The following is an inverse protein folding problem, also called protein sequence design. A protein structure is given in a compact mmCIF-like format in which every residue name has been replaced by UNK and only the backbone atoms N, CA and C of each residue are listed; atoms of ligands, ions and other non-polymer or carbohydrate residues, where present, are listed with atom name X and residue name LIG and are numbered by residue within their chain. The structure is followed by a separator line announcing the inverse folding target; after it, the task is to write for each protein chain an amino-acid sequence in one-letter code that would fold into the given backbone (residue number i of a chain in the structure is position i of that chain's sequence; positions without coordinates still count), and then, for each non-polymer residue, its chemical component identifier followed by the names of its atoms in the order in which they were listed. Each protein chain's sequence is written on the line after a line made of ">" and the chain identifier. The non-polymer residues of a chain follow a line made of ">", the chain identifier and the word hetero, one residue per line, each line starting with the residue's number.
data_IF_446413215521
#
_entry.id   IF_446413215521
#
_cell.length_a   1.000
_cell.length_b   1.000
_cell.length_c   1.000
_cell.angle_alpha   90.00
_cell.angle_beta   90.00
_cell.angle_gamma   90.00
#
_symmetry.space_group_name_H-M   'P 1'
#
loop_
_entity.id
_entity.type
_entity.pdbx_description
1 polymer ?
#
# COMPACT_ATOMS: atom_id res chain seq x y z
N UNK A 1 -33.02 -5.91 -38.10
CA UNK A 1 -31.44 -5.68 -37.50
C UNK A 1 -31.63 -6.63 -36.35
N UNK A 2 -30.81 -7.36 -36.13
CA UNK A 2 -31.08 -8.50 -34.88
C UNK A 2 -30.38 -7.68 -33.79
N UNK A 3 -31.05 -7.74 -32.64
CA UNK A 3 -30.15 -7.22 -30.89
C UNK A 3 -29.55 -8.51 -31.06
N UNK A 4 -28.40 -8.40 -30.38
CA UNK A 4 -27.06 -8.57 -29.33
C UNK A 4 -27.13 -8.28 -28.23
N UNK A 5 -28.34 -9.18 -27.22
CA UNK A 5 -27.72 -9.29 -25.62
C UNK A 5 -27.07 -9.75 -25.23
N UNK A 6 -26.20 -9.09 -24.29
CA UNK A 6 -25.00 -9.58 -24.12
C UNK A 6 -25.42 -10.11 -22.81
N UNK A 7 -24.54 -12.04 -22.46
CA UNK A 7 -24.85 -12.57 -21.84
C UNK A 7 -24.39 -12.06 -20.30
N UNK A 8 -25.23 -11.97 -19.13
CA UNK A 8 -24.21 -11.90 -17.61
C UNK A 8 -23.10 -12.61 -17.34
N UNK A 9 -22.18 -11.51 -17.01
CA UNK A 9 -20.92 -12.29 -15.82
C UNK A 9 -21.36 -12.97 -14.81
N UNK A 10 -21.72 -13.89 -14.52
CA UNK A 10 -21.31 -14.24 -13.34
C UNK A 10 -19.80 -14.32 -12.47
N UNK A 11 -20.43 -13.45 -11.27
CA UNK A 11 -19.16 -13.32 -10.63
C UNK A 11 -18.61 -14.36 -9.66
N UNK A 12 -17.95 -15.63 -10.54
CA UNK A 12 -17.27 -16.64 -10.14
C UNK A 12 -15.48 -16.83 -9.66
N UNK A 13 -15.53 -16.84 -8.05
CA UNK A 13 -14.58 -16.96 -7.59
C UNK A 13 -13.83 -18.03 -8.09
N UNK A 14 -12.78 -17.67 -8.49
CA UNK A 14 -11.79 -18.54 -9.03
C UNK A 14 -10.36 -17.98 -8.78
N UNK A 15 -9.84 -17.77 -7.33
CA UNK A 15 -8.29 -17.76 -6.91
C UNK A 15 -8.08 -18.68 -6.40
N UNK A 16 -9.37 -19.74 -6.55
CA UNK A 16 -8.89 -20.78 -5.60
C UNK A 16 -7.70 -22.34 -6.30
N UNK A 17 -7.59 -22.00 -7.65
CA UNK A 17 -6.37 -22.96 -8.59
C UNK A 17 -5.04 -22.63 -8.39
N UNK A 18 -4.53 -21.50 -8.13
CA UNK A 18 -3.42 -21.20 -7.98
C UNK A 18 -2.52 -20.71 -6.93
N UNK A 19 -3.18 -21.37 -5.58
CA UNK A 19 -2.78 -20.84 -4.27
C UNK A 19 -1.35 -21.65 -4.03
N UNK A 20 -0.74 -22.58 -4.97
CA UNK A 20 0.88 -22.99 -4.53
C UNK A 20 1.52 -22.78 -5.09
N UNK A 21 1.86 -21.75 -5.67
CA UNK A 21 2.65 -21.06 -6.96
C UNK A 21 2.66 -19.81 -6.93
N UNK A 22 1.80 -18.44 -6.13
CA UNK A 22 2.22 -17.57 -6.80
C UNK A 22 1.94 -16.45 -5.99
N UNK A 23 2.64 -15.26 -5.25
CA UNK A 23 2.26 -13.86 -4.85
C UNK A 23 0.83 -13.33 -5.61
N UNK A 24 -0.43 -14.17 -5.57
CA UNK A 24 -1.47 -13.70 -6.48
C UNK A 24 -2.84 -13.27 -5.33
N UNK A 25 -2.79 -12.58 -5.02
CA UNK A 25 -3.07 -11.85 -3.85
C UNK A 25 -3.98 -10.50 -4.44
N UNK A 26 -5.29 -9.98 -4.72
CA UNK A 26 -5.63 -8.92 -5.19
C UNK A 26 -4.96 -7.78 -4.10
N UNK A 27 -4.71 -6.39 -5.06
CA UNK A 27 -3.82 -5.42 -5.27
C UNK A 27 -5.30 -4.63 -4.11
N UNK A 28 -4.26 -4.26 -3.20
CA UNK A 28 -5.38 -3.29 -2.25
C UNK A 28 -5.26 -1.80 -2.20
N UNK A 29 -4.23 -1.48 -2.31
CA UNK A 29 -3.16 -0.36 -2.39
C UNK A 29 -2.19 0.00 -3.50
N UNK A 30 -1.88 1.44 -3.69
CA UNK A 30 -1.19 1.67 -4.72
C UNK A 30 0.12 2.34 -4.11
N UNK A 31 1.05 2.90 -3.98
CA UNK A 31 2.04 3.99 -3.28
C UNK A 31 2.63 4.69 -4.07
N UNK A 32 2.37 5.84 -3.60
CA UNK A 32 3.29 7.06 -4.82
C UNK A 32 4.46 7.74 -3.66
N UNK A 33 6.00 7.44 -3.82
CA UNK A 33 6.78 7.49 -3.12
C UNK A 33 7.12 9.05 -3.25
N UNK A 34 7.60 10.48 -2.89
CA UNK A 34 7.02 11.83 -2.69
C UNK A 34 7.67 12.32 -1.69
N UNK A 35 8.29 13.79 -2.48
CA UNK A 35 9.35 14.26 -1.24
C UNK A 35 8.32 15.08 0.11
N UNK A 36 7.01 15.29 -0.74
CA UNK A 36 5.99 16.16 0.18
C UNK A 36 4.19 15.32 0.24
N UNK A 37 4.27 14.88 1.09
CA UNK A 37 3.04 13.95 1.40
C UNK A 37 1.71 14.91 1.23
N UNK A 38 1.73 15.76 1.90
CA UNK A 38 0.94 16.74 1.96
C UNK A 38 0.59 17.63 0.85
N UNK A 39 1.31 18.23 0.19
CA UNK A 39 1.17 19.34 -0.96
C UNK A 39 0.82 18.10 -2.33
N UNK A 40 1.43 16.64 -2.77
CA UNK A 40 0.88 15.75 -3.35
C UNK A 40 -0.47 15.02 -3.14
N UNK A 41 -0.56 14.75 -1.83
CA UNK A 41 -2.11 14.34 -1.36
C UNK A 41 -3.57 15.57 -2.15
N UNK A 42 -2.91 16.98 -1.49
CA UNK A 42 -3.93 18.33 -2.14
C UNK A 42 -3.86 17.78 -3.65
N UNK A 43 -2.65 17.63 -4.45
CA UNK A 43 -2.43 17.62 -5.86
C UNK A 43 -3.40 16.56 -6.40
N UNK A 44 -2.95 15.19 -6.27
CA UNK A 44 -3.80 14.02 -6.33
C UNK A 44 -5.35 14.15 -6.07
N UNK A 45 -5.92 15.01 -5.08
CA UNK A 45 -7.50 15.01 -5.02
C UNK A 45 -7.73 16.03 -5.81
N UNK A 46 -6.96 17.12 -6.71
CA UNK A 46 -7.62 18.19 -7.58
C UNK A 46 -7.19 17.67 -8.74
N UNK A 47 -6.36 16.48 -9.02
CA UNK A 47 -6.35 16.18 -10.45
C UNK A 47 -7.10 15.15 -10.68
N UNK A 48 -7.03 14.52 -10.06
CA UNK A 48 -7.76 13.21 -9.98
C UNK A 48 -9.48 12.56 -9.29
N UNK A 49 -9.36 13.52 -8.22
CA UNK A 49 -10.80 13.07 -7.64
C UNK A 49 -10.22 12.11 -6.08
N UNK A 50 -8.93 11.54 -6.24
CA UNK A 50 -8.92 10.64 -5.06
C UNK A 50 -8.44 11.03 -3.63
N UNK A 51 -9.14 10.49 -2.73
CA UNK A 51 -8.78 11.29 -1.47
C UNK A 51 -10.75 10.72 -0.51
N UNK A 52 -11.04 11.66 0.18
CA UNK A 52 -10.22 12.83 1.13
C UNK A 52 -8.78 11.48 1.90
N UNK A 53 -7.78 12.05 2.13
CA UNK A 53 -6.54 11.62 2.45
C UNK A 53 -6.77 12.17 4.23
N UNK A 54 -5.89 10.89 4.77
CA UNK A 54 -5.86 10.57 5.91
C UNK A 54 -4.46 10.70 6.06
N UNK A 55 -3.95 11.61 7.04
CA UNK A 55 -2.18 11.85 6.89
C UNK A 55 -1.74 11.17 8.64
N UNK A 56 -0.82 10.50 8.56
CA UNK A 56 -0.08 9.74 9.70
C UNK A 56 0.85 10.11 9.48
N UNK A 57 1.48 11.14 10.30
CA UNK A 57 2.71 12.09 10.30
C UNK A 57 3.73 10.62 11.27
N UNK A 58 4.86 10.87 10.52
CA UNK A 58 6.32 10.43 11.35
C UNK A 58 5.42 9.08 12.09
N UNK A 59 5.39 7.88 11.53
CA UNK A 59 4.74 7.11 11.40
C UNK A 59 6.19 5.91 12.32
N UNK A 60 6.66 5.94 13.70
CA UNK A 60 8.05 5.22 13.97
C UNK A 60 7.56 3.23 14.18
N UNK A 61 8.65 2.99 13.65
CA UNK A 61 9.04 1.43 13.70
C UNK A 61 9.11 0.83 14.86
N UNK A 62 8.66 -0.29 15.35
CA UNK A 62 8.84 -0.67 16.74
C UNK A 62 10.11 -1.66 16.79
N UNK A 63 10.10 -2.06 15.19
CA UNK A 63 11.64 -2.97 14.82
C UNK A 63 11.48 -2.66 13.32
N UNK A 64 12.49 -2.86 12.33
CA UNK A 64 12.67 -2.76 11.23
C UNK A 64 13.88 -3.61 10.84
N UNK A 65 13.59 -4.14 9.45
CA UNK A 65 15.15 -4.93 8.87
C UNK A 65 15.10 -4.40 7.55
N UNK A 66 16.15 -3.92 6.79
CA UNK A 66 16.49 -3.13 5.51
C UNK A 66 18.00 -4.11 5.08
N UNK A 67 17.28 -5.04 3.64
CA UNK A 67 18.66 -5.85 3.29
C UNK A 67 19.38 -6.79 4.01
N UNK A 68 18.54 -6.92 5.37
CA UNK A 68 19.13 -8.10 6.09
C UNK A 68 19.81 -7.32 6.88
N UNK A 69 19.64 -6.48 7.63
CA UNK A 69 20.46 -5.21 8.44
C UNK A 69 19.40 -4.81 9.63
N UNK A 70 19.68 -4.93 10.42
CA UNK A 70 18.82 -3.89 11.35
C UNK A 70 18.90 -2.58 11.27
N UNK A 71 17.47 -1.93 10.60
CA UNK A 71 17.28 -0.76 10.10
C UNK A 71 15.78 -0.18 10.01
N UNK A 72 16.00 0.62 11.42
CA UNK A 72 14.09 1.65 11.17
C UNK A 72 14.57 2.77 9.96
N UNK A 73 13.25 2.97 9.77
CA UNK A 73 13.07 4.27 8.98
C UNK A 73 11.75 5.40 9.32
N UNK A 74 11.98 6.35 9.62
CA UNK A 74 10.76 7.28 9.43
C UNK A 74 9.91 7.77 8.57
N UNK A 75 8.63 7.48 8.24
CA UNK A 75 7.72 7.94 7.34
C UNK A 75 6.69 8.42 7.33
N UNK A 76 5.74 8.97 6.40
CA UNK A 76 4.32 10.14 6.90
C UNK A 76 4.14 9.35 5.78
N UNK A 77 2.58 8.81 5.58
CA UNK A 77 1.64 8.15 4.86
C UNK A 77 0.28 9.24 4.80
N UNK A 78 -0.39 9.74 3.59
CA UNK A 78 -1.40 10.26 3.38
C UNK A 78 -2.34 9.01 2.97
N UNK A 79 -3.36 7.93 3.70
CA UNK A 79 -4.23 7.55 3.26
C UNK A 79 -5.24 7.84 2.20
N UNK A 80 -5.59 8.00 1.21
CA UNK A 80 -7.28 7.84 0.36
C UNK A 80 -7.65 7.02 -0.79
N UNK A 81 -8.46 6.98 -1.34
CA UNK A 81 -9.61 6.61 -1.71
C UNK A 81 -9.46 6.92 -3.62
N UNK A 82 -8.83 6.09 -4.30
CA UNK A 82 -8.98 6.09 -5.66
C UNK A 82 -9.64 4.92 -6.36
N UNK A 83 -11.16 5.36 -7.00
CA UNK A 83 -11.99 4.27 -7.05
C UNK A 83 -12.28 3.08 -6.21
N UNK A 84 -12.11 1.80 -6.92
CA UNK A 84 -11.62 0.84 -5.55
C UNK A 84 -10.60 0.49 -5.15
N UNK A 85 -9.60 1.28 -5.38
CA UNK A 85 -7.91 0.88 -4.76
C UNK A 85 -7.86 1.92 -3.66
N UNK A 86 -7.03 1.78 -2.28
CA UNK A 86 -6.40 2.54 -1.93
C UNK A 86 -5.29 3.52 -2.73
N UNK A 87 -4.99 4.56 -2.09
CA UNK A 87 -4.14 5.52 -2.63
C UNK A 87 -3.44 6.07 -1.46
N UNK A 88 -2.06 5.94 -1.21
CA UNK A 88 -0.93 5.94 -0.66
C UNK A 88 -0.17 7.15 -1.42
N UNK A 89 0.32 8.23 -0.27
CA UNK A 89 0.91 9.30 -0.66
C UNK A 89 1.99 9.11 0.43
N UNK A 90 3.31 8.65 0.39
CA UNK A 90 4.40 7.95 1.44
C UNK A 90 5.42 8.81 1.25
N UNK A 91 5.99 9.10 2.02
CA UNK A 91 7.35 9.94 2.41
C UNK A 91 8.20 9.58 2.96
N UNK A 92 9.40 9.57 3.35
CA UNK A 92 10.31 9.45 4.26
C UNK A 92 11.28 10.50 5.21
N UNK A 93 10.66 10.82 6.06
CA UNK A 93 10.89 11.96 7.19
C UNK A 93 12.60 11.76 7.42
N UNK A 94 13.24 10.67 7.35
CA UNK A 94 14.42 10.99 7.69
C UNK A 94 15.42 10.51 6.59
N UNK A 95 16.89 11.18 6.39
CA UNK A 95 17.80 10.48 5.69
C UNK A 95 18.02 8.96 6.05
N UNK A 96 18.46 8.31 5.26
CA UNK A 96 19.15 6.81 5.45
C UNK A 96 18.79 5.42 4.55
N UNK A 97 19.21 4.65 4.75
CA UNK A 97 18.65 3.19 3.94
C UNK A 97 17.83 3.24 3.83
N UNK A 98 16.33 2.84 2.93
CA UNK A 98 14.97 2.16 3.29
C UNK A 98 14.70 1.33 1.91
N UNK A 99 13.29 0.74 1.79
CA UNK A 99 13.28 0.38 0.47
C UNK A 99 13.04 1.67 -0.01
N UNK A 100 12.66 2.41 0.27
CA UNK A 100 12.27 3.73 -0.11
C UNK A 100 13.86 4.36 -1.69
N UNK A 101 14.32 4.62 -1.00
CA UNK A 101 15.66 5.04 -1.07
C UNK A 101 16.28 3.27 -2.06
N UNK A 102 15.77 2.54 -2.13
CA UNK A 102 16.12 1.74 -3.35
C UNK A 102 15.84 2.24 -4.70
N UNK A 103 14.95 2.73 -4.66
CA UNK A 103 14.00 3.07 -5.89
C UNK A 103 14.12 4.77 -6.58
N UNK A 104 14.20 5.31 -5.07
CA UNK A 104 14.12 7.22 -5.55
C UNK A 104 15.33 7.38 -5.03
N UNK A 105 16.40 8.13 -5.57
CA UNK A 105 17.41 9.39 -4.49
C UNK A 105 16.46 10.58 -4.70
N UNK A 106 17.06 11.07 -3.33
CA UNK A 106 16.55 12.68 -3.40
C UNK A 106 16.23 13.14 -4.30
N UNK A 107 15.14 14.35 -4.21
CA UNK A 107 14.43 14.78 -4.90
C UNK A 107 13.35 14.24 -6.55
N UNK A 108 13.68 12.46 -6.32
CA UNK A 108 13.00 11.72 -6.94
C UNK A 108 11.97 10.83 -6.58
N UNK A 109 10.40 11.13 -7.71
CA UNK A 109 9.65 10.13 -6.70
C UNK A 109 8.75 9.35 -8.54
N UNK A 110 7.78 8.46 -7.46
CA UNK A 110 6.91 7.73 -8.28
C UNK A 110 6.06 6.68 -7.41
N UNK A 111 5.67 5.84 -8.65
CA UNK A 111 5.21 4.67 -7.92
C UNK A 111 6.14 3.70 -6.95
N UNK A 112 6.32 3.89 -5.49
CA UNK A 112 6.98 2.68 -4.82
C UNK A 112 6.65 1.02 -4.99
N UNK A 113 5.29 1.10 -4.34
CA UNK A 113 4.89 -0.29 -4.00
C UNK A 113 3.26 -0.40 -4.44
N UNK A 114 2.73 -1.68 -5.09
CA UNK A 114 1.65 -2.32 -4.70
C UNK A 114 1.21 -3.43 -3.28
N UNK A 115 0.58 -2.92 -2.60
CA UNK A 115 0.21 -3.32 -1.58
C UNK A 115 -0.70 -4.90 -1.61
N UNK A 116 -0.81 -6.06 -0.95
CA UNK A 116 -1.19 -7.05 -0.99
C UNK A 116 -1.63 -7.69 0.34
N UNK A 117 -2.87 -8.11 0.53
CA UNK A 117 -3.27 -8.56 2.03
C UNK A 117 -3.26 -10.15 1.94
N UNK A 118 -2.30 -10.95 2.99
CA UNK A 118 -1.84 -12.40 2.91
C UNK A 118 -2.66 -12.78 3.94
N UNK A 119 -2.78 -14.54 3.94
CA UNK A 119 -3.30 -15.12 5.00
C UNK A 119 -2.62 -15.42 6.14
N UNK A 120 -0.97 -15.66 5.81
CA UNK A 120 -0.21 -15.64 6.84
C UNK A 120 1.36 -14.96 6.00
N UNK A 121 2.02 -13.97 6.97
CA UNK A 121 3.23 -13.59 6.44
C UNK A 121 4.56 -14.67 6.73
N UNK A 122 4.27 -15.54 7.49
CA UNK A 122 5.50 -16.93 7.69
C UNK A 122 5.42 -17.51 6.55
N UNK A 123 3.72 -18.14 6.27
CA UNK A 123 4.48 -18.73 5.25
C UNK A 123 4.72 -18.15 3.84
N UNK A 124 4.02 -17.05 3.46
CA UNK A 124 4.40 -15.81 2.39
C UNK A 124 6.23 -15.65 2.21
N UNK A 125 6.83 -15.84 3.54
CA UNK A 125 8.78 -15.36 3.61
C UNK A 125 8.82 -16.88 3.06
N UNK A 126 8.25 -18.05 3.89
CA UNK A 126 8.95 -19.31 3.37
C UNK A 126 8.91 -19.56 2.12
N UNK A 127 7.25 -19.41 0.78
CA UNK A 127 7.16 -18.80 -0.33
C UNK A 127 8.02 -18.14 -1.20
N UNK A 128 8.13 -17.03 -0.77
CA UNK A 128 9.41 -16.13 -1.57
C UNK A 128 10.72 -16.48 -1.53
N UNK A 129 11.15 -17.17 -0.41
CA UNK A 129 13.17 -17.96 -0.50
C UNK A 129 12.64 -19.31 -1.03
N UNK A 130 11.75 -20.35 -1.21
CA UNK A 130 11.45 -21.24 -1.85
C UNK A 130 11.74 -20.96 -3.17
N UNK A 131 11.05 -19.64 -3.98
CA UNK A 131 11.01 -19.37 -5.39
C UNK A 131 11.50 -18.10 -5.45
N UNK A 132 12.66 -17.93 -4.62
CA UNK A 132 14.05 -17.03 -4.74
C UNK A 132 13.59 -15.50 -5.07
N UNK A 133 12.35 -15.41 -4.98
CA UNK A 133 11.96 -13.74 -4.13
C UNK A 133 12.79 -13.25 -2.96
N UNK A 134 13.21 -11.58 -3.57
CA UNK A 134 14.19 -11.46 -2.10
C UNK A 134 13.02 -10.49 -1.50
N UNK A 135 13.27 -11.05 -0.03
CA UNK A 135 12.33 -9.80 0.77
C UNK A 135 13.42 -8.54 0.95
N UNK A 136 13.15 -7.17 0.40
CA UNK A 136 13.93 -5.99 0.59
C UNK A 136 14.26 -5.55 1.94
N UNK A 137 12.54 -5.30 3.01
CA UNK A 137 12.56 -5.08 3.79
C UNK A 137 11.70 -5.84 4.74
N UNK A 138 11.49 -6.01 6.25
CA UNK A 138 10.86 -6.49 7.25
C UNK A 138 10.47 -5.14 8.34
N UNK A 139 9.29 -4.89 8.68
CA UNK A 139 9.22 -4.17 9.77
C UNK A 139 7.30 -4.31 10.39
N UNK A 140 7.75 -3.79 11.54
CA UNK A 140 6.79 -3.57 12.45
C UNK A 140 6.51 -1.99 13.14
N UNK A 141 4.79 -1.40 12.65
CA UNK A 141 4.91 -0.62 13.38
C UNK A 141 4.44 -0.54 15.17
N UNK A 142 4.81 0.40 15.83
CA UNK A 142 4.34 0.49 16.92
C UNK A 142 2.53 -0.11 17.59
N UNK A 143 1.82 0.36 16.60
CA UNK A 143 0.49 -0.07 16.78
C UNK A 143 0.46 -1.76 16.55
N UNK A 144 1.96 -2.59 16.20
CA UNK A 144 1.78 -4.13 15.82
C UNK A 144 1.74 -4.52 14.45
N UNK A 145 1.26 -3.65 13.44
CA UNK A 145 1.04 -4.04 12.19
C UNK A 145 2.56 -4.44 11.50
N UNK A 146 2.63 -5.68 10.95
CA UNK A 146 4.29 -6.19 10.46
C UNK A 146 3.44 -5.74 9.13
N UNK A 147 4.68 -5.07 7.88
CA UNK A 147 4.37 -5.79 6.67
C UNK A 147 6.35 -5.86 5.91
N UNK A 148 5.89 -6.24 5.19
CA UNK A 148 7.34 -6.51 4.14
C UNK A 148 7.47 -6.37 2.92
N UNK A 149 8.62 -5.47 2.57
CA UNK A 149 8.41 -5.55 1.00
C UNK A 149 9.11 -6.82 0.46
N UNK A 150 8.47 -6.85 -0.89
CA UNK A 150 9.45 -7.58 -2.10
C UNK A 150 9.88 -7.50 -3.03
N UNK A 151 11.25 -7.44 -2.84
CA UNK A 151 11.82 -6.69 -4.39
C UNK A 151 11.69 -7.30 -5.19
N UNK A 152 10.81 -6.77 -6.10
CA UNK A 152 10.28 -6.86 -8.13
C UNK A 152 10.44 -5.77 -8.50
N UNK A 153 11.22 -4.82 -8.30
CA UNK A 153 11.45 -3.79 -9.30
C UNK A 153 11.86 -4.78 -10.96
N UNK A 154 13.01 -5.08 -11.09
CA UNK A 154 13.05 -5.27 -12.12
C UNK A 154 12.43 -5.93 -12.66
N UNK A 155 11.65 -6.92 -12.15
CA UNK A 155 10.62 -7.44 -12.97
C UNK A 155 8.81 -6.80 -13.42
N UNK A 156 8.90 -6.15 -12.49
CA UNK A 156 7.59 -5.19 -12.21
C UNK A 156 8.33 -3.66 -12.15
N UNK A 157 8.77 -2.79 -12.49
CA UNK A 157 9.18 -1.31 -11.56
C UNK A 157 8.53 -0.83 -10.68
N UNK A 158 7.97 -2.10 -9.87
CA UNK A 158 7.54 -1.59 -8.07
C UNK A 158 8.06 -2.84 -7.54
N UNK A 159 8.42 -2.80 -6.12
CA UNK A 159 7.82 -3.50 -4.77
C UNK A 159 6.34 -3.65 -4.95
N UNK A 160 6.48 -5.17 -4.58
CA UNK A 160 5.27 -5.87 -3.98
C UNK A 160 5.44 -5.33 -1.89
N UNK A 161 4.04 -4.83 -1.74
CA UNK A 161 3.94 -4.82 -0.45
C UNK A 161 3.35 -5.98 0.20
N UNK A 162 3.83 -6.51 1.50
CA UNK A 162 2.89 -7.84 1.92
C UNK A 162 1.81 -7.50 3.65
N UNK A 163 1.16 -7.42 4.13
CA UNK A 163 0.76 -7.85 5.30
C UNK A 163 -0.08 -8.55 5.73
N UNK A 164 -0.05 -9.02 7.10
CA UNK A 164 -0.70 -10.18 7.33
C UNK A 164 -1.67 -9.91 7.43
N UNK A 165 -3.76 -10.30 6.84
CA UNK A 165 -5.03 -9.93 6.87
C UNK A 165 -5.23 -10.08 8.27
N UNK A 166 -5.30 -8.82 8.75
CA UNK A 166 -6.06 -8.36 10.58
C UNK A 166 -7.39 -7.71 10.53
N UNK A 167 -8.20 -7.75 11.54
CA UNK A 167 -9.54 -7.46 11.20
C UNK A 167 -9.43 -5.64 11.63
N UNK A 168 -8.41 -5.46 12.38
CA UNK A 168 -7.61 -4.25 12.57
C UNK A 168 -7.28 -3.37 11.33
N UNK A 169 -6.74 -4.06 10.57
CA UNK A 169 -6.33 -3.91 9.18
C UNK A 169 -7.33 -4.04 8.09
N UNK A 170 -8.06 -4.49 7.69
CA UNK A 170 -9.40 -4.39 6.60
C UNK A 170 -10.11 -3.47 7.10
N UNK A 171 -10.45 -3.27 8.88
CA UNK A 171 -11.30 -1.85 8.82
C UNK A 171 -10.82 -0.64 8.50
N UNK A 172 -9.20 -0.51 8.93
CA UNK A 172 -8.37 0.36 8.92
C UNK A 172 -8.90 1.39 7.16
N UNK A 173 -8.92 0.06 6.05
CA UNK A 173 -9.23 0.11 4.80
C UNK A 173 -10.60 0.48 4.25
N UNK A 174 -11.48 -0.15 4.85
CA UNK A 174 -12.66 0.27 4.82
C UNK A 174 -13.05 1.22 5.64
N UNK A 175 -12.85 1.88 6.32
CA UNK A 175 -12.66 3.10 7.08
C UNK A 175 -12.11 4.33 5.72
N UNK A 176 -11.37 4.20 5.36
CA UNK A 176 -10.78 5.08 4.19
C UNK A 176 -11.66 4.93 3.02
N UNK A 177 -12.33 4.16 2.64
CA UNK A 177 -13.12 3.70 1.40
C UNK A 177 -14.31 4.38 2.08
N UNK A 178 -14.71 4.22 2.99
CA UNK A 178 -16.33 4.43 3.43
C UNK A 178 -16.65 5.65 3.40
N UNK A 179 -15.19 6.61 4.45
CA UNK A 179 -15.46 8.09 3.64
C UNK A 179 -14.94 8.94 3.11
N UNK A 180 -14.90 8.20 1.69
CA UNK A 180 -14.76 8.39 0.60
C UNK A 180 -15.99 8.37 -0.41
N UNK A 181 -16.73 8.16 0.10
CA UNK A 181 -17.92 7.95 -0.87
C UNK A 181 -19.09 9.42 -0.29
N UNK A 182 -19.29 9.89 -1.55
CA UNK A 182 -20.00 11.28 -1.52
C UNK A 182 -19.13 12.46 -0.98
N UNK A 183 -17.86 12.08 -0.81
CA UNK A 183 -16.88 13.22 -0.59
C UNK A 183 -16.74 14.26 -1.42
N UNK A 184 -16.91 15.34 -1.21
CA UNK A 184 -17.97 16.84 -2.20
C UNK A 184 -15.97 17.47 -2.57
N UNK A 185 -15.05 16.63 -2.27
CA UNK A 185 -13.67 17.29 -2.34
C UNK A 185 -13.09 18.20 -1.43
N UNK A 186 -14.19 18.63 -0.01
CA UNK A 186 -13.52 20.13 0.47
C UNK A 186 -12.75 19.13 1.70
N UNK A 187 -11.53 19.69 1.82
CA UNK A 187 -10.84 19.61 2.93
C UNK A 187 -9.80 17.85 2.40
N UNK A 188 -9.10 18.66 1.87
CA UNK A 188 -8.51 16.69 1.02
C UNK A 188 -7.50 16.16 1.76
N UNK A 189 -7.15 16.89 2.52
CA UNK A 189 -6.08 16.14 3.84
C UNK A 189 -6.75 16.40 5.02
N UNK A 190 -6.38 15.51 5.85
CA UNK A 190 -7.22 15.33 7.05
C UNK A 190 -6.08 14.94 7.95
N UNK A 191 -6.15 14.73 9.31
CA UNK A 191 -5.00 14.37 10.46
C UNK A 191 -5.87 12.74 10.56
N UNK A 192 -5.16 11.77 10.71
CA UNK A 192 -5.59 10.21 11.36
C UNK A 192 -6.43 9.92 11.94
N UNK A 193 -6.68 10.95 13.24
CA UNK A 193 -7.57 11.05 14.47
C UNK A 193 -9.05 11.22 13.71
N UNK A 194 -9.06 12.10 12.72
CA UNK A 194 -10.46 12.75 12.36
C UNK A 194 -10.53 11.07 11.53
N UNK A 195 -10.10 10.33 11.28
CA UNK A 195 -10.72 8.80 10.47
C UNK A 195 -12.13 8.23 11.17
N UNK A 196 -12.00 7.84 12.57
CA UNK A 196 -12.59 7.21 13.51
C UNK A 196 -13.93 8.05 14.25
N UNK A 197 -13.86 9.44 13.64
CA UNK A 197 -14.70 10.26 14.34
C UNK A 197 -15.89 10.10 13.10
#
# INVERSE_FOLDING_TARGET
>A
MKSCSAPGLSAGSDCAVYRTMSLCFPIVQIAYFVNDAVSTAEKMAAESGAGPFYLAERIPLAWGQHRGQEQTFVHTSAYGQWGDVMLEIVQQDEEGPSPFRDMYKPGKEGIHHMAMMVDSLSETYSTCEKHGYTIAAKAATLTGTEFAFIDTIETRGHMLEIYERSEQLTSFYRSIRDKSIDWSGTEPVRLMDQLFK
#
